data_IF_087692526972
#
_entry.id   IF_087692526972
#
_cell.length_a   1.000
_cell.length_b   1.000
_cell.length_c   1.000
_cell.angle_alpha   90.00
_cell.angle_beta   90.00
_cell.angle_gamma   90.00
#
_symmetry.space_group_name_H-M   'P 1'
#
loop_
_entity.id
_entity.type
_entity.pdbx_description
1 polymer ?
#
# COMPACT_ATOMS: atom_id res chain seq x y z
N UNK A 1 5.40 -8.33 -7.27
CA UNK A 1 4.51 -7.90 -7.45
C UNK A 1 3.95 -7.04 -7.27
N UNK A 2 3.48 -6.04 -8.31
CA UNK A 2 2.46 -4.68 -8.18
C UNK A 2 1.13 -4.94 -7.43
N UNK A 3 0.91 -4.13 -6.66
CA UNK A 3 -0.42 -3.67 -5.89
C UNK A 3 -1.39 -3.50 -6.99
N UNK A 4 -2.58 -4.21 -7.06
CA UNK A 4 -3.93 -3.94 -8.31
C UNK A 4 -5.03 -3.20 -7.94
N UNK A 5 -6.22 -2.13 -7.95
CA UNK A 5 -7.06 -1.93 -7.57
C UNK A 5 -8.05 -2.78 -7.64
N UNK A 6 -9.22 -2.89 -7.35
CA UNK A 6 -10.19 -3.50 -7.28
C UNK A 6 -11.57 -2.24 -7.52
N UNK A 7 -12.50 -2.51 -8.06
CA UNK A 7 -13.77 -1.19 -8.43
C UNK A 7 -14.18 -0.89 -6.80
N UNK A 8 -13.76 0.20 -6.76
CA UNK A 8 -15.17 0.40 -5.46
C UNK A 8 -14.39 -0.09 -4.25
N UNK A 9 -13.33 -0.84 -3.99
CA UNK A 9 -11.97 -0.83 -2.90
C UNK A 9 -13.14 -1.79 -2.53
N UNK A 10 -13.63 -3.23 -3.12
CA UNK A 10 -13.96 -4.00 -2.63
C UNK A 10 -13.26 -4.92 -2.10
N UNK A 11 -13.88 -5.35 -0.78
CA UNK A 11 -12.68 -6.08 0.18
C UNK A 11 -13.03 -7.49 0.58
N UNK A 12 -11.98 -8.02 -0.09
CA UNK A 12 -11.41 -9.70 -0.44
C UNK A 12 -10.98 -9.98 0.85
N UNK A 13 -11.55 -10.79 1.39
CA UNK A 13 -10.92 -11.33 3.05
C UNK A 13 -9.68 -12.28 2.60
N UNK A 14 -9.52 -12.77 1.17
CA UNK A 14 -8.34 -13.63 0.69
C UNK A 14 -8.78 -13.59 -0.20
N UNK A 15 -7.09 -13.22 -1.30
CA UNK A 15 -6.90 -13.57 -2.38
C UNK A 15 -6.43 -14.83 -2.78
N UNK A 16 -6.97 -15.64 -4.02
CA UNK A 16 -7.15 -16.76 -4.36
C UNK A 16 -5.58 -17.22 -4.22
N UNK A 17 -5.15 -17.97 -4.13
CA UNK A 17 -4.06 -19.01 -4.44
C UNK A 17 -3.66 -19.01 -5.65
N UNK A 18 -4.88 -19.01 -6.73
CA UNK A 18 -4.50 -19.49 -8.43
C UNK A 18 -4.87 -17.77 -9.06
N UNK A 19 -4.81 -16.75 -7.86
CA UNK A 19 -4.64 -15.11 -8.71
C UNK A 19 -3.37 -15.04 -9.39
N UNK A 20 -3.50 -14.84 -11.14
CA UNK A 20 -2.32 -14.47 -12.19
C UNK A 20 -1.35 -13.60 -11.01
N UNK A 21 -1.73 -12.33 -10.41
CA UNK A 21 -0.78 -11.60 -9.86
C UNK A 21 0.00 -12.43 -9.21
N UNK A 22 0.28 -13.61 -8.26
CA UNK A 22 0.96 -14.37 -7.57
C UNK A 22 1.76 -15.24 -8.16
N UNK A 23 1.75 -15.73 -9.67
CA UNK A 23 2.95 -16.04 -10.58
C UNK A 23 3.62 -15.26 -10.89
N UNK A 24 3.40 -14.11 -10.98
CA UNK A 24 4.20 -12.76 -11.47
C UNK A 24 5.10 -12.66 -10.39
N UNK A 25 4.82 -12.76 -8.76
CA UNK A 25 5.22 -12.56 -7.53
C UNK A 25 6.24 -14.15 -7.85
N UNK A 26 5.76 -15.05 -8.02
CA UNK A 26 7.04 -16.48 -8.05
C UNK A 26 7.92 -15.92 -9.15
N UNK A 27 7.58 -15.80 -10.19
CA UNK A 27 8.29 -15.43 -11.88
C UNK A 27 9.56 -14.51 -11.18
N UNK A 28 8.82 -13.25 -10.68
CA UNK A 28 10.05 -11.94 -9.49
C UNK A 28 11.38 -12.89 -9.14
N UNK A 29 10.78 -13.65 -8.08
CA UNK A 29 11.02 -14.31 -7.10
C UNK A 29 12.72 -15.40 -7.49
N UNK A 30 12.20 -15.86 -8.78
CA UNK A 30 13.19 -17.22 -9.50
C UNK A 30 14.06 -15.93 -10.33
N UNK A 31 13.49 -14.84 -11.13
CA UNK A 31 14.63 -14.54 -11.50
C UNK A 31 15.47 -13.37 -10.69
N UNK A 32 14.97 -13.01 -9.30
CA UNK A 32 16.40 -12.20 -8.67
C UNK A 32 17.47 -13.51 -7.89
N UNK A 33 16.57 -14.70 -7.85
CA UNK A 33 16.97 -16.33 -6.83
C UNK A 33 16.96 -16.86 -7.69
N UNK A 34 18.01 -17.21 -8.97
CA UNK A 34 18.00 -18.25 -9.79
C UNK A 34 18.22 -19.71 -8.94
N UNK A 35 18.71 -19.94 -7.88
CA UNK A 35 18.85 -20.66 -7.21
C UNK A 35 17.95 -21.29 -6.65
N UNK A 36 16.25 -20.84 -6.78
CA UNK A 36 15.22 -21.26 -6.07
C UNK A 36 14.73 -22.12 -7.45
N UNK A 37 15.69 -22.09 -8.67
CA UNK A 37 14.44 -22.21 -9.91
C UNK A 37 13.73 -23.39 -9.61
N UNK A 38 14.44 -24.94 -9.11
CA UNK A 38 13.44 -25.67 -9.18
C UNK A 38 13.06 -26.21 -7.86
N UNK A 39 12.68 -25.18 -7.02
CA UNK A 39 12.50 -25.23 -5.05
C UNK A 39 11.06 -25.45 -5.79
N UNK A 40 10.31 -25.91 -5.03
CA UNK A 40 8.46 -25.99 -5.00
C UNK A 40 8.02 -25.22 -4.12
N UNK A 41 7.22 -24.16 -4.45
CA UNK A 41 6.51 -23.26 -4.05
C UNK A 41 5.01 -23.59 -3.13
N UNK A 42 5.74 -24.32 -1.81
CA UNK A 42 4.69 -24.96 -0.97
C UNK A 42 2.78 -24.09 -1.05
N UNK A 43 3.56 -22.88 -0.31
CA UNK A 43 2.47 -21.92 0.15
C UNK A 43 2.64 -20.41 -0.90
N UNK A 44 1.07 -20.12 -1.20
CA UNK A 44 1.09 -18.68 -1.79
C UNK A 44 -0.05 -17.60 -0.99
N UNK A 45 0.05 -16.52 -0.58
CA UNK A 45 -0.84 -15.66 -0.55
C UNK A 45 -0.99 -14.42 -0.59
N UNK A 46 -1.80 -13.55 -0.59
CA UNK A 46 -1.94 -12.36 -0.74
C UNK A 46 -3.13 -11.37 0.03
N UNK A 47 -2.93 -10.21 0.20
CA UNK A 47 -4.36 -9.50 1.09
C UNK A 47 -4.11 -7.90 0.31
N UNK A 48 -5.26 -7.31 0.80
CA UNK A 48 -5.60 -5.51 0.77
C UNK A 48 -5.00 -4.68 1.84
N UNK A 49 -4.20 -4.06 1.15
CA UNK A 49 -3.34 -2.80 1.64
C UNK A 49 -4.79 -1.73 1.93
N UNK A 50 -4.36 -1.50 3.53
CA UNK A 50 -5.20 0.08 3.59
C UNK A 50 -4.07 0.78 3.18
N UNK A 51 -4.94 2.10 2.43
CA UNK A 51 -3.99 3.54 2.22
C UNK A 51 -4.82 4.48 2.22
N UNK A 52 -4.51 5.40 2.74
CA UNK A 52 -4.41 6.78 3.40
C UNK A 52 -4.74 7.67 1.62
N UNK A 53 -5.72 8.61 1.54
CA UNK A 53 -5.42 9.31 0.59
C UNK A 53 -4.63 10.47 0.20
N UNK A 54 -3.71 10.92 1.82
CA UNK A 54 -2.37 11.60 1.68
C UNK A 54 -1.20 10.09 1.42
N UNK A 55 -1.49 9.19 1.29
CA UNK A 55 -0.13 7.62 1.38
C UNK A 55 0.80 7.93 2.63
N UNK A 56 -0.11 8.71 4.00
CA UNK A 56 0.50 8.06 5.26
C UNK A 56 -0.58 7.18 6.23
N UNK A 57 0.12 7.05 7.48
CA UNK A 57 -0.68 6.35 8.59
C UNK A 57 -1.21 7.72 9.38
N UNK A 58 -2.60 7.31 9.64
CA UNK A 58 -3.12 7.66 10.65
C UNK A 58 -3.64 7.29 11.99
N UNK A 59 -3.51 7.72 13.04
CA UNK A 59 -4.93 7.94 14.35
C UNK A 59 -4.97 8.66 14.75
N UNK A 60 -6.16 8.43 15.29
CA UNK A 60 -7.41 9.78 15.46
C UNK A 60 -8.29 9.03 16.58
N UNK A 61 -8.64 9.63 17.28
CA UNK A 61 -9.29 9.47 18.80
C UNK A 61 -10.46 10.83 19.34
N UNK A 62 -11.48 10.28 19.35
CA UNK A 62 -11.93 11.24 19.90
C UNK A 62 -12.67 10.94 21.16
N UNK A 63 -12.31 11.82 21.64
CA UNK A 63 -13.21 11.41 23.60
C UNK A 63 -14.20 11.94 24.00
N UNK A 64 -15.21 12.64 22.99
CA UNK A 64 -16.79 12.85 23.15
C UNK A 64 -16.88 11.13 23.20
N UNK A 65 -16.70 10.87 22.12
CA UNK A 65 -17.54 9.21 21.48
C UNK A 65 -16.71 8.41 22.11
N UNK A 66 -15.38 8.28 22.88
CA UNK A 66 -14.41 7.19 23.05
C UNK A 66 -14.14 5.86 21.54
N UNK A 67 -14.28 6.47 20.42
CA UNK A 67 -13.76 5.89 19.65
C UNK A 67 -12.49 6.58 18.63
N UNK A 68 -11.84 5.50 18.92
CA UNK A 68 -10.24 5.47 17.86
C UNK A 68 -10.51 4.44 16.89
N UNK A 69 -9.39 5.25 15.84
CA UNK A 69 -9.59 4.30 14.13
C UNK A 69 -7.77 4.49 13.96
N UNK A 70 -6.78 3.56 14.08
CA UNK A 70 -5.24 3.46 13.23
C UNK A 70 -5.47 2.87 12.02
N UNK A 71 -4.47 3.29 11.04
CA UNK A 71 -4.45 2.49 9.93
C UNK A 71 -4.32 3.47 9.07
N UNK A 72 -4.22 3.11 7.42
CA UNK A 72 -3.80 3.12 6.11
C UNK A 72 -1.78 3.31 5.84
N UNK A 73 -1.81 2.60 6.65
CA UNK A 73 -0.14 2.01 7.28
C UNK A 73 1.02 1.76 5.31
N UNK A 74 0.54 1.87 4.36
CA UNK A 74 0.61 1.93 3.13
C UNK A 74 1.65 0.66 3.21
N UNK A 75 1.41 0.06 3.27
CA UNK A 75 2.64 -0.80 3.14
C UNK A 75 3.48 -1.94 4.78
N UNK A 76 3.61 -0.56 5.41
CA UNK A 76 4.35 -0.94 6.49
C UNK A 76 3.86 -1.26 7.59
N UNK A 77 2.62 -2.32 7.48
CA UNK A 77 1.65 -2.47 8.15
C UNK A 77 2.04 -2.98 9.81
N UNK A 78 3.16 -4.01 10.22
CA UNK A 78 3.89 -5.21 11.02
C UNK A 78 4.74 -3.80 11.90
N UNK A 79 5.22 -3.06 11.68
CA UNK A 79 5.76 -1.48 12.63
C UNK A 79 4.96 -0.76 13.00
N UNK A 80 4.03 -0.11 11.86
CA UNK A 80 3.33 0.95 12.37
C UNK A 80 2.06 0.50 13.07
N UNK A 81 1.53 -0.80 13.17
CA UNK A 81 0.41 -1.33 13.78
C UNK A 81 1.08 -1.25 15.41
N UNK A 82 2.21 -1.46 15.47
CA UNK A 82 2.46 -1.49 16.43
C UNK A 82 2.61 0.02 17.35
N UNK A 83 2.89 0.64 16.37
CA UNK A 83 3.54 2.25 16.87
C UNK A 83 2.07 2.77 16.75
N UNK A 84 0.90 2.68 16.50
CA UNK A 84 0.06 3.63 16.31
C UNK A 84 -0.82 2.80 17.05
N UNK A 85 -0.73 1.98 17.87
CA UNK A 85 -1.78 0.91 18.80
C UNK A 85 -1.07 1.66 20.37
N UNK A 86 0.43 1.86 20.04
CA UNK A 86 0.91 2.94 21.70
C UNK A 86 0.57 3.86 21.48
N UNK A 87 0.15 4.98 20.11
CA UNK A 87 -0.01 6.28 20.23
C UNK A 87 -1.66 6.26 20.71
N UNK A 88 -2.57 5.42 20.35
CA UNK A 88 -3.71 5.05 20.44
C UNK A 88 -4.36 4.88 21.66
N UNK A 89 -3.28 4.16 22.52
CA UNK A 89 -3.63 3.98 24.01
C UNK A 89 -3.16 5.04 25.03
N UNK A 90 -2.12 5.92 24.63
CA UNK A 90 -1.82 6.68 25.37
C UNK A 90 -3.02 7.93 24.66
N UNK A 91 -3.65 7.85 23.92
CA UNK A 91 -4.64 8.88 23.83
C UNK A 91 -5.39 8.48 24.65
N UNK A 92 -6.00 7.08 24.41
CA UNK A 92 -7.35 6.70 25.17
C UNK A 92 -6.92 6.97 26.71
N UNK A 93 -5.73 6.36 27.52
CA UNK A 93 -5.70 6.60 28.65
C UNK A 93 -5.35 7.69 29.30
N UNK A 94 -5.27 8.82 28.10
CA UNK A 94 -4.89 10.62 28.39
C UNK A 94 -3.28 10.98 28.93
N UNK A 95 -2.76 10.06 28.37
CA UNK A 95 -1.01 9.77 28.61
C UNK A 95 -0.60 11.11 27.91
N UNK A 96 0.20 12.04 28.84
CA UNK A 96 1.12 12.98 27.61
C UNK A 96 2.30 13.07 27.33
N UNK A 97 2.46 11.86 26.34
CA UNK A 97 3.62 11.13 26.19
C UNK A 97 4.15 11.87 24.24
N UNK A 98 5.32 11.59 24.38
CA UNK A 98 5.89 11.82 22.77
C UNK A 98 5.22 11.26 22.19
N UNK A 99 4.48 10.10 21.99
CA UNK A 99 4.02 9.12 21.15
C UNK A 99 2.66 10.30 20.78
N UNK A 100 2.06 10.35 21.88
CA UNK A 100 0.80 11.26 21.57
C UNK A 100 1.01 12.74 20.65
N UNK A 101 1.74 13.08 20.60
CA UNK A 101 2.34 14.38 19.75
C UNK A 101 3.26 14.21 18.48
N UNK A 102 2.83 12.78 17.97
CA UNK A 102 3.58 12.25 16.63
C UNK A 102 2.38 12.64 15.40
N UNK A 103 3.13 13.56 14.14
CA UNK A 103 2.29 13.88 13.75
C UNK A 103 1.31 13.25 12.69
N UNK A 104 0.92 11.83 13.05
CA UNK A 104 -0.04 10.57 13.14
C UNK A 104 -1.35 11.33 13.54
N UNK A 105 -1.15 11.53 14.81
CA UNK A 105 -2.10 12.17 15.75
C UNK A 105 -3.17 13.10 15.06
N UNK A 106 -4.44 12.65 15.64
CA UNK A 106 -5.33 13.75 14.52
C UNK A 106 -5.31 13.78 13.33
N UNK A 107 -4.16 13.52 12.16
CA UNK A 107 -4.16 13.34 10.81
C UNK A 107 -5.85 12.56 10.06
N UNK A 108 -6.80 13.28 10.45
CA UNK A 108 -7.52 12.95 9.20
C UNK A 108 -7.57 13.05 7.37
N UNK A 109 -8.01 11.64 7.29
CA UNK A 109 -7.66 11.48 5.56
C UNK A 109 -8.89 12.04 5.17
N UNK A 110 -8.33 12.96 4.11
CA UNK A 110 -9.43 13.69 3.28
C UNK A 110 -10.09 12.16 2.58
N UNK A 111 -11.26 12.10 1.79
CA UNK A 111 -12.20 10.86 1.24
C UNK A 111 -11.05 11.07 -0.25
N UNK A 112 -10.95 9.65 -1.18
CA UNK A 112 -11.03 9.41 -1.85
C UNK A 112 -12.04 9.81 -3.08
N UNK A 113 -11.25 9.81 -4.14
CA UNK A 113 -12.18 10.17 -5.69
C UNK A 113 -13.69 9.56 -5.37
N UNK A 114 -14.71 9.57 -5.74
CA UNK A 114 -16.23 9.16 -6.36
C UNK A 114 -15.46 8.30 -7.38
N UNK A 115 -16.03 6.77 -7.48
CA UNK A 115 -15.65 6.07 -8.57
C UNK A 115 -16.64 6.95 -9.76
N UNK A 116 -16.56 6.80 -11.48
CA UNK A 116 -15.19 5.49 -11.36
C UNK A 116 -14.00 6.21 -11.41
N UNK A 117 -13.65 7.80 -11.24
CA UNK A 117 -12.55 8.30 -11.10
C UNK A 117 -11.01 7.50 -10.47
N UNK A 118 -11.75 7.55 -9.33
CA UNK A 118 -10.57 6.22 -8.50
C UNK A 118 -9.86 5.37 -9.15
N UNK A 119 -10.99 4.56 -9.61
CA UNK A 119 -10.37 3.22 -10.63
C UNK A 119 -9.63 3.41 -11.92
N UNK A 120 -10.02 4.74 -12.69
CA UNK A 120 -9.34 5.14 -13.37
C UNK A 120 -8.06 5.61 -13.01
N UNK A 121 -8.02 6.20 -12.41
CA UNK A 121 -6.65 7.03 -12.08
C UNK A 121 -5.70 5.43 -11.84
N UNK A 122 -6.21 4.91 -11.20
CA UNK A 122 -5.81 3.41 -10.41
C UNK A 122 -4.73 2.66 -11.37
N UNK A 123 -5.60 2.90 -12.45
CA UNK A 123 -5.48 1.81 -13.97
C UNK A 123 -4.67 2.13 -14.75
N UNK A 124 -4.46 3.76 -14.63
CA UNK A 124 -3.66 4.85 -15.18
C UNK A 124 -2.21 4.56 -14.53
N UNK A 125 -2.32 4.59 -13.65
CA UNK A 125 -0.94 4.56 -12.74
C UNK A 125 0.30 3.62 -12.98
N UNK A 126 -0.89 1.90 -12.83
CA UNK A 126 -0.99 1.04 -13.52
C UNK A 126 -0.38 0.72 -14.73
N UNK A 127 -0.87 0.88 -15.68
CA UNK A 127 -0.91 1.19 -16.95
C UNK A 127 0.99 1.59 -17.40
N UNK A 128 0.78 2.69 -16.77
CA UNK A 128 2.27 3.66 -17.01
C UNK A 128 3.42 2.75 -16.11
N UNK A 129 3.73 2.28 -15.08
CA UNK A 129 4.45 1.64 -14.78
C UNK A 129 4.87 0.41 -15.37
N UNK A 130 3.62 -0.38 -15.67
CA UNK A 130 3.91 -1.93 -16.40
C UNK A 130 4.50 -1.55 -17.59
N UNK A 131 4.52 -0.32 -18.28
CA UNK A 131 5.01 0.22 -19.31
C UNK A 131 6.32 0.86 -19.09
N UNK A 132 6.48 1.23 -18.01
CA UNK A 132 8.13 1.93 -18.01
C UNK A 132 8.76 0.73 -17.70
N UNK A 133 8.63 0.14 -16.95
CA UNK A 133 9.11 -1.67 -16.60
C UNK A 133 9.37 -2.35 -17.60
N UNK A 134 8.42 -2.45 -18.73
CA UNK A 134 8.89 -3.48 -20.02
C UNK A 134 9.83 -2.71 -20.57
N UNK A 135 10.23 -0.95 -21.04
CA UNK A 135 10.74 -0.15 -21.48
C UNK A 135 12.24 -0.60 -20.54
N UNK A 136 12.37 -0.53 -19.55
CA UNK A 136 13.85 -0.49 -18.76
C UNK A 136 14.33 -2.04 -18.83
N UNK A 137 13.69 -3.20 -18.84
CA UNK A 137 14.45 -4.56 -18.97
C UNK A 137 14.65 -4.56 -20.20
N UNK A 138 14.45 -4.19 -21.44
CA UNK A 138 14.87 -4.25 -22.19
C UNK A 138 15.97 -3.01 -23.15
N UNK A 139 16.27 -2.64 -22.29
CA UNK A 139 17.06 -1.35 -22.31
C UNK A 139 17.57 -0.78 -21.05
N UNK A 140 18.91 -1.57 -21.14
CA UNK A 140 19.55 -0.83 -19.73
C UNK A 140 19.95 -0.06 -19.28
N UNK A 141 19.13 1.26 -19.74
CA UNK A 141 18.97 2.78 -19.31
C UNK A 141 17.64 3.21 -18.65
N UNK A 142 17.68 4.00 -18.21
CA UNK A 142 16.38 4.13 -17.11
C UNK A 142 15.34 4.63 -17.74
N UNK A 143 14.68 4.83 -17.83
CA UNK A 143 13.15 5.09 -18.41
C UNK A 143 13.11 7.10 -18.32
N UNK A 144 13.67 7.75 -19.04
CA UNK A 144 13.82 9.30 -18.62
C UNK A 144 12.58 9.89 -18.55
N UNK A 145 11.59 9.84 -19.67
CA UNK A 145 10.24 10.03 -20.22
C UNK A 145 8.93 9.52 -19.20
N UNK A 146 8.94 8.41 -18.18
CA UNK A 146 8.25 7.79 -17.53
C UNK A 146 8.29 8.06 -16.25
N UNK A 147 9.76 8.37 -15.89
CA UNK A 147 10.05 8.84 -14.70
C UNK A 147 9.74 10.41 -14.53
N UNK A 148 9.79 10.98 -15.52
CA UNK A 148 9.57 12.31 -15.07
C UNK A 148 8.08 12.65 -15.10
N UNK A 149 7.03 11.44 -15.60
CA UNK A 149 5.88 11.98 -15.35
C UNK A 149 5.27 10.90 -14.25
N UNK A 150 5.80 10.32 -13.79
CA UNK A 150 5.28 9.94 -12.49
C UNK A 150 6.00 10.99 -11.69
N UNK A 151 6.82 11.54 -11.22
CA UNK A 151 7.25 12.58 -10.38
C UNK A 151 6.52 13.67 -10.92
N UNK A 152 6.17 13.53 -11.67
CA UNK A 152 5.31 15.22 -11.83
C UNK A 152 3.67 14.68 -11.71
N UNK A 153 3.25 14.06 -12.10
CA UNK A 153 1.91 13.42 -11.29
C UNK A 153 1.79 13.19 -9.38
N UNK A 154 2.67 12.56 -9.00
CA UNK A 154 2.75 11.95 -7.79
C UNK A 154 4.33 12.68 -6.87
N UNK A 155 4.54 13.46 -7.51
CA UNK A 155 5.55 14.57 -6.11
C UNK A 155 5.09 16.28 -6.12
#
# INVERSE_FOLDING_TARGET
GRGSYYFGSERKPRISPEDPMLDIVEQNLRDFFPILHDVEITHRWGGLMGVNRHWRPSVLFDRETGLGSAGGYVGEGVAASNLAGRILSDLVTGEKSDLARLPWVGDDPARWEREPLRWVGAKAIQFVGDRADRKERNSSTPSAFWGGLFDRLFG
#
